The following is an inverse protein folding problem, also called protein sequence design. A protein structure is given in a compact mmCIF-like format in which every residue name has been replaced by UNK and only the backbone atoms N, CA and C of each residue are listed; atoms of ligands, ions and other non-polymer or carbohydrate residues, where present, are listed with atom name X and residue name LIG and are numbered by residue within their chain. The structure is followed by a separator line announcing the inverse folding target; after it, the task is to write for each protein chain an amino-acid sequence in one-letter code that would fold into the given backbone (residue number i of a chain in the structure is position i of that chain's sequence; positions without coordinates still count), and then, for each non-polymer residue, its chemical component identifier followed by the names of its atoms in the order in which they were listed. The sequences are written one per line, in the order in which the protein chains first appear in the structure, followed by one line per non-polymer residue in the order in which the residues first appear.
data_IF_058426390578
#
_entry.id   IF_058426390578
#
_cell.length_a   1.000
_cell.length_b   1.000
_cell.length_c   1.000
_cell.angle_alpha   90.00
_cell.angle_beta   90.00
_cell.angle_gamma   90.00
#
_symmetry.space_group_name_H-M   'P 1'
#
loop_
_entity.id
_entity.type
_entity.pdbx_description
1 polymer ?
#
# COMPACT_ATOMS: atom_id res chain seq x y z
N UNK A 1 -34.35 56.82 -4.06
CA UNK A 1 -35.02 55.65 -3.57
C UNK A 1 -34.70 54.29 -4.84
N UNK A 2 -33.80 53.14 -3.85
CA UNK A 2 -33.10 52.65 -4.85
C UNK A 2 -34.65 51.48 -5.38
N UNK A 3 -34.63 51.15 -6.54
CA UNK A 3 -35.76 50.53 -6.83
C UNK A 3 -35.55 48.27 -6.53
N UNK A 4 -36.84 48.14 -6.25
CA UNK A 4 -37.01 47.01 -5.82
C UNK A 4 -35.83 45.84 -6.72
N UNK A 5 -35.86 46.02 -8.08
CA UNK A 5 -34.94 45.20 -8.87
C UNK A 5 -33.64 44.92 -8.43
N UNK A 6 -32.62 45.69 -7.79
CA UNK A 6 -31.46 45.80 -7.04
C UNK A 6 -31.72 45.24 -6.56
N UNK A 7 -32.47 44.49 -4.86
CA UNK A 7 -32.46 44.06 -3.86
C UNK A 7 -33.00 42.51 -4.16
N UNK A 8 -32.81 41.93 -5.48
CA UNK A 8 -33.51 40.85 -6.03
C UNK A 8 -32.15 40.34 -6.47
N UNK A 9 -31.19 40.81 -6.84
CA UNK A 9 -29.88 40.37 -7.65
C UNK A 9 -28.89 40.07 -6.94
N UNK A 10 -29.33 40.57 -5.57
CA UNK A 10 -28.12 40.58 -4.27
C UNK A 10 -28.20 39.49 -3.49
N UNK A 11 -29.77 39.00 -3.05
CA UNK A 11 -29.86 37.66 -3.21
C UNK A 11 -29.40 36.55 -3.60
N UNK A 12 -29.67 36.09 -4.85
CA UNK A 12 -29.45 35.48 -6.00
C UNK A 12 -27.99 35.17 -5.59
N UNK A 13 -26.70 36.38 -5.84
CA UNK A 13 -25.70 36.15 -5.69
C UNK A 13 -24.97 35.87 -4.46
N UNK A 14 -25.91 35.86 -3.13
CA UNK A 14 -25.20 34.76 -1.99
C UNK A 14 -25.62 33.60 -2.23
N UNK A 15 -26.61 32.87 -2.52
CA UNK A 15 -26.69 31.42 -2.33
C UNK A 15 -25.82 30.62 -3.61
N UNK A 16 -25.41 31.09 -4.30
CA UNK A 16 -24.96 30.45 -5.56
C UNK A 16 -23.64 30.15 -5.32
N UNK A 17 -22.64 31.49 -4.27
CA UNK A 17 -21.80 30.87 -4.22
C UNK A 17 -21.00 30.22 -3.02
N UNK A 18 -22.52 29.96 -2.26
CA UNK A 18 -22.22 28.91 -0.96
C UNK A 18 -22.22 27.50 -1.34
N UNK A 19 -22.99 27.18 -2.18
CA UNK A 19 -23.00 26.00 -2.87
C UNK A 19 -22.30 25.59 -4.14
N UNK A 20 -21.86 26.46 -4.70
CA UNK A 20 -20.11 25.88 -5.02
C UNK A 20 -19.22 25.99 -4.37
N UNK A 21 -18.92 26.75 -3.44
CA UNK A 21 -17.77 26.52 -2.59
C UNK A 21 -18.18 24.84 -1.62
N UNK A 22 -19.19 24.43 -1.61
CA UNK A 22 -19.64 23.13 -0.39
C UNK A 22 -19.15 22.20 -1.99
N UNK A 23 -19.66 22.10 -2.93
CA UNK A 23 -19.59 21.26 -3.87
C UNK A 23 -17.45 21.00 -4.28
N UNK A 24 -16.83 21.98 -4.25
CA UNK A 24 -15.59 22.24 -4.38
C UNK A 24 -14.52 21.54 -3.18
N UNK A 25 -15.35 21.52 -1.68
CA UNK A 25 -14.90 21.28 -0.62
C UNK A 25 -14.90 19.44 -0.31
N UNK A 26 -15.52 18.82 -1.54
CA UNK A 26 -16.29 17.21 -1.33
C UNK A 26 -15.25 16.76 -2.05
N UNK A 27 -14.79 16.70 -3.29
CA UNK A 27 -14.08 16.72 -4.36
C UNK A 27 -12.93 16.03 -4.05
N UNK A 28 -11.91 16.95 -3.36
CA UNK A 28 -10.29 16.60 -3.38
C UNK A 28 -10.14 15.29 -2.53
N UNK A 29 -10.96 14.84 -2.01
CA UNK A 29 -10.78 13.78 -0.53
C UNK A 29 -11.21 12.87 -1.04
N UNK A 30 -11.84 12.39 -1.61
CA UNK A 30 -12.41 11.26 -2.82
C UNK A 30 -11.12 10.75 -3.86
N UNK A 31 -10.39 11.92 -4.43
CA UNK A 31 -9.38 11.33 -5.44
C UNK A 31 -8.25 11.43 -4.56
N UNK A 32 -7.81 12.07 -3.67
CA UNK A 32 -6.53 11.92 -2.98
C UNK A 32 -6.81 10.40 -2.78
N UNK A 33 -7.53 10.01 -1.86
CA UNK A 33 -7.63 8.31 -1.18
C UNK A 33 -7.78 7.86 -2.62
N UNK A 34 -8.01 7.57 -3.74
CA UNK A 34 -7.99 6.78 -4.88
C UNK A 34 -6.81 6.50 -5.29
N UNK A 35 -5.92 7.83 -5.44
CA UNK A 35 -4.48 7.78 -5.79
C UNK A 35 -3.61 7.09 -4.67
N UNK A 36 -3.93 7.31 -3.13
CA UNK A 36 -3.25 7.12 -2.38
C UNK A 36 -3.31 5.24 -2.48
N UNK A 37 -4.57 4.84 -2.54
CA UNK A 37 -5.07 3.19 -2.73
C UNK A 37 -4.38 2.52 -3.57
N UNK A 38 -4.07 3.69 -5.15
CA UNK A 38 -3.27 3.14 -6.42
C UNK A 38 -1.76 2.95 -6.20
N UNK A 39 -0.96 3.97 -5.30
CA UNK A 39 0.28 3.81 -5.27
C UNK A 39 -0.07 2.51 -4.05
N UNK A 40 -0.56 2.50 -2.93
CA UNK A 40 -0.06 1.53 -1.91
C UNK A 40 -0.26 0.09 -3.09
N UNK A 41 -1.21 -0.10 -3.88
CA UNK A 41 -1.37 -1.27 -4.91
C UNK A 41 -0.58 -1.80 -5.81
N UNK A 42 0.26 -0.26 -6.35
CA UNK A 42 1.53 -0.61 -7.26
C UNK A 42 2.70 -0.74 -6.06
N UNK A 43 2.35 -0.40 -5.04
CA UNK A 43 3.46 -0.99 -4.24
C UNK A 43 3.88 -2.75 -3.92
N UNK A 44 2.56 -2.94 -3.71
CA UNK A 44 2.04 -4.51 -3.52
C UNK A 44 2.64 -5.15 -4.64
N UNK A 45 1.88 -4.60 -5.69
CA UNK A 45 2.21 -5.81 -7.32
C UNK A 45 4.32 -5.70 -7.26
N UNK A 46 5.03 -4.80 -7.01
CA UNK A 46 6.28 -4.84 -6.88
C UNK A 46 6.60 -5.95 -5.71
N UNK A 47 6.35 -5.78 -4.50
CA UNK A 47 6.91 -6.67 -3.42
C UNK A 47 6.32 -8.35 -4.06
N UNK A 48 5.03 -8.32 -4.52
CA UNK A 48 4.87 -9.86 -5.37
C UNK A 48 6.06 -10.08 -6.29
N UNK A 49 5.75 -8.87 -7.27
CA UNK A 49 6.78 -9.54 -8.32
C UNK A 49 8.22 -9.94 -8.16
N UNK A 50 8.83 -9.14 -6.86
CA UNK A 50 9.95 -9.73 -6.28
C UNK A 50 9.49 -10.87 -5.60
N UNK A 51 9.07 -11.25 -4.34
CA UNK A 51 8.82 -12.43 -4.12
C UNK A 51 8.53 -13.85 -5.02
N UNK A 52 8.18 -13.57 -6.36
CA UNK A 52 8.09 -14.42 -7.33
C UNK A 52 9.59 -14.43 -7.95
N UNK A 53 10.67 -14.08 -8.21
CA UNK A 53 11.88 -13.73 -8.51
C UNK A 53 12.96 -14.52 -7.38
N UNK A 54 12.37 -14.08 -6.04
CA UNK A 54 13.06 -14.89 -5.01
C UNK A 54 12.89 -16.03 -5.04
N UNK A 55 11.48 -16.26 -5.05
CA UNK A 55 11.29 -18.19 -5.10
C UNK A 55 12.27 -18.73 -7.02
N UNK A 56 11.66 -17.98 -8.05
CA UNK A 56 12.61 -18.69 -8.92
C UNK A 56 14.21 -18.69 -8.81
N UNK A 57 14.97 -18.20 -8.55
CA UNK A 57 15.74 -17.90 -8.06
C UNK A 57 16.51 -19.51 -6.89
N UNK A 58 15.71 -19.01 -6.00
CA UNK A 58 15.96 -20.41 -4.72
C UNK A 58 15.75 -21.70 -5.70
N UNK A 59 14.48 -22.00 -6.67
CA UNK A 59 15.00 -23.07 -7.45
C UNK A 59 16.16 -23.39 -8.52
N UNK A 60 16.14 -22.58 -9.03
CA UNK A 60 17.36 -22.60 -10.45
C UNK A 60 18.74 -22.16 -10.11
N UNK A 61 19.02 -21.19 -9.19
CA UNK A 61 20.16 -20.80 -8.86
C UNK A 61 20.18 -21.11 -7.20
N UNK A 62 21.59 -20.70 -7.40
CA UNK A 62 22.07 -20.53 -5.67
C UNK A 62 22.00 -19.89 -4.79
N UNK A 63 22.47 -19.59 -3.70
CA UNK A 63 22.17 -19.35 -2.32
C UNK A 63 22.60 -17.25 -2.42
N UNK A 64 23.64 -17.26 -2.71
CA UNK A 64 23.67 -15.78 -2.37
C UNK A 64 22.95 -15.16 -3.56
N UNK A 65 22.46 -15.68 -4.67
CA UNK A 65 21.71 -14.68 -5.78
C UNK A 65 20.21 -15.08 -4.91
N UNK A 66 20.01 -15.87 -4.18
CA UNK A 66 18.55 -16.10 -3.93
C UNK A 66 18.34 -15.24 -2.15
N UNK A 67 19.91 -15.04 -1.58
CA UNK A 67 19.64 -14.20 -0.69
C UNK A 67 19.40 -12.44 -1.19
N UNK A 68 20.40 -12.48 -2.26
CA UNK A 68 20.11 -10.88 -2.68
C UNK A 68 18.72 -10.64 -3.39
N UNK A 69 17.63 -11.56 -3.83
CA UNK A 69 16.76 -11.50 -4.09
C UNK A 69 15.11 -11.33 -3.02
N UNK A 70 15.83 -11.60 -1.72
CA UNK A 70 15.19 -11.44 -0.45
C UNK A 70 15.93 -10.47 0.01
N UNK A 71 16.53 -10.04 0.02
CA UNK A 71 17.26 -8.44 0.11
C UNK A 71 16.15 -7.33 -0.70
N UNK A 72 16.34 -7.42 -1.80
CA UNK A 72 15.50 -6.88 -2.75
C UNK A 72 14.10 -6.64 -2.64
N UNK A 73 13.50 -8.59 -2.26
CA UNK A 73 12.10 -8.29 -1.99
C UNK A 73 11.25 -7.66 -0.60
N UNK A 74 12.46 -7.56 0.62
CA UNK A 74 12.50 -6.60 1.40
C UNK A 74 11.93 -4.99 1.34
N UNK A 75 13.41 -4.71 0.37
CA UNK A 75 13.37 -3.45 0.02
C UNK A 75 12.06 -3.02 -0.42
N UNK A 76 11.51 -3.88 -1.95
CA UNK A 76 9.78 -3.71 -2.33
C UNK A 76 9.22 -3.67 -0.97
N UNK A 77 9.35 -4.31 0.20
CA UNK A 77 8.54 -4.56 1.16
C UNK A 77 8.03 -2.96 2.10
N UNK A 78 9.19 -2.74 2.03
CA UNK A 78 9.92 -1.26 2.93
C UNK A 78 9.04 -0.13 1.92
N UNK A 79 8.98 -0.43 0.87
CA UNK A 79 7.91 0.77 0.01
C UNK A 79 6.35 0.93 0.53
N UNK A 80 6.29 -0.25 0.66
CA UNK A 80 4.87 -1.07 0.92
C UNK A 80 4.40 -0.49 2.71
N UNK A 81 5.18 -0.56 3.53
CA UNK A 81 5.59 -0.11 4.92
C UNK A 81 5.43 1.55 4.80
N UNK A 82 6.20 2.19 4.01
CA UNK A 82 5.93 3.96 3.72
C UNK A 82 4.71 4.33 3.37
N UNK A 83 4.48 3.84 2.32
CA UNK A 83 3.04 3.95 1.57
C UNK A 83 1.64 3.80 2.70
N UNK A 84 1.47 2.90 3.69
CA UNK A 84 0.93 2.95 4.22
C UNK A 84 1.24 3.62 5.77
N UNK A 85 2.48 4.23 6.31
CA UNK A 85 2.81 4.82 7.32
C UNK A 85 1.94 6.26 6.63
N UNK A 86 2.85 6.87 5.53
CA UNK A 86 2.50 8.20 4.74
C UNK A 86 0.93 8.43 4.65
N UNK A 87 0.26 7.41 4.39
CA UNK A 87 -0.99 7.86 4.24
C UNK A 87 -2.44 6.87 4.87
N UNK A 88 -1.87 6.26 6.22
CA UNK A 88 -2.64 5.51 7.07
C UNK A 88 -4.54 6.08 7.20
N UNK A 89 -4.44 7.32 7.75
CA UNK A 89 -5.89 7.94 7.46
C UNK A 89 -6.79 7.61 6.39
N UNK A 90 -5.96 7.92 5.75
CA UNK A 90 -6.39 7.90 4.11
C UNK A 90 -7.16 6.55 3.65
N UNK A 91 -6.14 5.55 3.82
CA UNK A 91 -6.47 4.28 4.17
C UNK A 91 -7.51 3.22 4.74
N UNK A 92 -7.56 3.84 6.26
CA UNK A 92 -8.56 3.41 7.02
C UNK A 92 -8.53 2.15 7.49
N UNK A 93 -7.18 1.43 7.40
CA UNK A 93 -6.97 0.68 7.72
C UNK A 93 -6.89 0.33 9.67
N UNK A 94 -6.98 -0.98 9.92
CA UNK A 94 -7.35 -0.82 11.47
C UNK A 94 -6.20 -1.49 11.90
N UNK A 95 -5.91 -1.03 13.17
CA UNK A 95 -5.00 -0.97 14.04
C UNK A 95 -3.77 -2.33 14.08
N UNK A 96 -4.51 -3.30 13.79
CA UNK A 96 -3.95 -4.62 13.11
C UNK A 96 -3.10 -4.60 12.30
N UNK A 97 -3.77 -3.96 11.47
CA UNK A 97 -2.50 -4.29 9.98
C UNK A 97 -0.83 -4.18 10.38
N UNK A 98 -0.50 -2.91 11.16
CA UNK A 98 0.73 -2.58 11.41
C UNK A 98 1.59 -3.86 11.77
N UNK A 99 0.66 -4.62 13.07
CA UNK A 99 1.37 -5.65 13.77
C UNK A 99 2.05 -7.00 12.56
N UNK A 100 0.70 -6.75 11.32
CA UNK A 100 1.46 -7.48 10.44
C UNK A 100 2.22 -7.56 9.32
N UNK A 101 2.11 -5.58 8.97
CA UNK A 101 3.33 -5.61 8.59
C UNK A 101 4.64 -5.58 9.42
N UNK A 102 4.74 -5.37 10.11
CA UNK A 102 6.01 -5.56 10.94
C UNK A 102 6.31 -7.02 11.15
N UNK A 103 5.27 -7.96 11.52
CA UNK A 103 5.40 -9.16 11.51
C UNK A 103 6.31 -9.77 10.19
N UNK A 104 5.63 -9.41 9.42
CA UNK A 104 6.52 -9.96 7.90
C UNK A 104 7.90 -9.36 7.30
N UNK A 105 8.03 -8.28 7.90
CA UNK A 105 9.33 -7.62 7.71
C UNK A 105 10.38 -8.58 8.73
N UNK A 106 10.21 -8.73 9.87
CA UNK A 106 10.36 -9.65 10.55
C UNK A 106 10.81 -10.80 10.05
N UNK A 107 9.97 -11.66 9.51
CA UNK A 107 10.14 -13.13 8.68
C UNK A 107 10.94 -12.65 7.78
N UNK A 108 10.80 -11.53 6.85
CA UNK A 108 11.81 -11.76 5.79
C UNK A 108 13.34 -11.60 6.25
N UNK A 109 13.49 -11.27 7.57
CA UNK A 109 15.18 -11.48 8.13
C UNK A 109 15.31 -12.96 8.52
N UNK A 110 14.29 -13.02 9.04
CA UNK A 110 14.50 -14.71 9.74
C UNK A 110 14.37 -15.73 7.95
N UNK A 111 13.76 -15.25 7.14
CA UNK A 111 14.56 -16.11 5.86
C UNK A 111 15.82 -15.94 5.35
N UNK A 112 16.13 -14.48 5.47
CA UNK A 112 17.59 -14.63 4.95
C UNK A 112 18.52 -14.90 5.80
N UNK A 113 18.43 -15.22 7.23
CA UNK A 113 19.05 -16.17 8.03
C UNK A 113 19.21 -17.88 7.21
N UNK A 114 17.92 -18.21 7.10
CA UNK A 114 17.64 -19.25 7.16
C UNK A 114 18.19 -19.85 5.65
N UNK A 115 18.67 -19.13 4.35
CA UNK A 115 19.21 -19.24 2.97
C UNK A 115 20.58 -19.12 3.30
N UNK A 116 21.69 -18.31 4.12
CA UNK A 116 22.64 -18.06 4.52
C UNK A 116 23.03 -19.87 5.00
N UNK A 117 22.29 -19.95 6.30
CA UNK A 117 22.66 -21.33 6.88
C UNK A 117 21.89 -22.48 6.41
N UNK A 118 20.65 -22.62 6.27
CA UNK A 118 19.70 -24.00 5.86
C UNK A 118 19.69 -24.50 4.58
N UNK A 119 19.33 -25.51 4.56
CA UNK A 119 18.98 -26.10 3.20
C UNK A 119 18.29 -25.84 2.03
N UNK A 120 18.24 -25.91 0.83
CA UNK A 120 17.35 -25.66 -0.12
C UNK A 120 15.50 -25.31 0.95
N UNK A 121 15.15 -26.41 0.87
CA UNK A 121 14.10 -26.96 1.53
C UNK A 121 14.01 -26.08 2.19
N UNK A 122 14.53 -25.53 3.47
CA UNK A 122 14.41 -24.78 4.43
C UNK A 122 13.90 -23.78 4.00
N UNK A 123 15.06 -23.14 3.35
CA UNK A 123 14.69 -21.88 2.38
C UNK A 123 13.34 -21.78 1.35
N UNK A 124 12.63 -22.53 0.74
CA UNK A 124 11.48 -23.05 0.33
C UNK A 124 10.46 -22.86 1.42
N UNK A 125 10.47 -23.50 2.68
CA UNK A 125 9.19 -23.72 3.58
C UNK A 125 9.65 -22.41 4.41
N UNK A 126 10.72 -21.39 4.79
CA UNK A 126 10.40 -20.09 5.21
C UNK A 126 10.03 -19.07 3.91
N UNK A 127 10.03 -19.12 2.59
CA UNK A 127 9.74 -18.02 1.58
C UNK A 127 7.71 -17.98 1.48
N UNK A 128 7.88 -19.59 1.81
CA UNK A 128 6.24 -19.64 1.51
C UNK A 128 5.34 -19.08 2.53
N UNK A 129 5.15 -18.88 3.35
CA UNK A 129 4.42 -17.89 4.42
C UNK A 129 4.47 -16.58 4.29
N UNK A 130 5.84 -16.09 3.51
CA UNK A 130 5.82 -15.02 3.00
C UNK A 130 4.65 -14.39 1.83
N UNK A 131 4.80 -15.13 0.80
CA UNK A 131 3.92 -14.95 -0.42
C UNK A 131 2.07 -14.62 0.31
N UNK A 132 1.68 -15.97 1.33
CA UNK A 132 0.90 -15.67 1.92
C UNK A 132 0.22 -14.55 2.53
N UNK A 133 1.29 -14.14 3.69
CA UNK A 133 1.04 -13.08 4.00
C UNK A 133 0.98 -11.50 3.38
N UNK A 134 1.83 -11.63 2.26
CA UNK A 134 2.08 -9.86 1.07
C UNK A 134 0.29 -10.34 0.77
N UNK A 135 -0.63 -11.31 0.25
CA UNK A 135 -1.23 -11.57 -0.03
C UNK A 135 -2.90 -11.16 0.83
N UNK A 136 -2.36 -11.94 1.93
CA UNK A 136 -3.21 -11.46 2.94
C UNK A 136 -3.30 -9.86 3.52
N UNK A 137 -2.13 -9.39 3.34
CA UNK A 137 -2.12 -7.94 3.62
C UNK A 137 -2.55 -7.16 2.22
N UNK A 138 -2.69 -7.41 1.27
CA UNK A 138 -3.34 -7.03 0.05
C UNK A 138 -4.65 -7.02 0.28
N UNK A 139 -5.25 -8.12 0.44
CA UNK A 139 -6.60 -8.27 0.64
C UNK A 139 -7.43 -7.42 1.65
N UNK A 140 -6.81 -7.39 3.00
CA UNK A 140 -6.95 -6.64 4.27
C UNK A 140 -7.06 -5.31 3.84
N UNK A 141 -6.02 -4.50 3.06
CA UNK A 141 -6.34 -3.39 2.53
C UNK A 141 -7.15 -2.43 1.39
N UNK A 142 -8.29 -4.39 0.80
CA UNK A 142 -9.03 -3.79 0.05
C UNK A 142 -8.82 -3.08 -1.46
N UNK A 143 -7.43 -3.53 -1.71
CA UNK A 143 -6.43 -3.90 -3.01
C UNK A 143 -7.15 -4.78 -3.75
N UNK A 144 -8.23 -4.17 -4.94
CA UNK A 144 -8.66 -5.37 -5.87
C UNK A 144 -8.13 -5.05 -7.23
N UNK A 145 -7.16 -6.10 -7.77
CA UNK A 145 -6.59 -5.99 -9.25
C UNK A 145 -7.59 -5.71 -10.04
#
# INVERSE_FOLDING_TARGET
MPTPIVRLFRLLRSGTAVLVTALLLQWPIGLAAADERSELAAAFKLANAQYQVALKTLETRGREETAAEVHRLREAFQAVIQQVDANRTALGLDPDYDGMLMQLDVSMVGVMLVIDFGSREAARDALTPIGRNLAELQARAALHE
#
